data_IF_153259579271
#
_entry.id   IF_153259579271
#
_cell.length_a   1.000
_cell.length_b   1.000
_cell.length_c   1.000
_cell.angle_alpha   90.00
_cell.angle_beta   90.00
_cell.angle_gamma   90.00
#
_symmetry.space_group_name_H-M   'P 1'
#
loop_
_entity.id
_entity.type
_entity.pdbx_description
1 polymer ?
2 polymer ?
3 non-polymer ?
4 non-polymer ?
5 non-polymer ?
6 non-polymer ?
7 non-polymer ?
8 water ?
#
# COMPACT_ATOMS: atom_id res chain seq x y z
N UNK A 1 -11.79 27.99 8.57
CA UNK A 1 -11.30 26.58 8.62
C UNK A 1 -9.96 26.47 7.93
N UNK A 2 -9.18 25.57 8.49
CA UNK A 2 -7.87 25.23 7.95
C UNK A 2 -7.66 23.73 7.92
N UNK A 3 -6.94 23.33 6.90
CA UNK A 3 -6.85 21.91 6.50
C UNK A 3 -6.02 21.09 7.46
N UNK A 4 -5.20 21.81 8.20
CA UNK A 4 -4.21 21.19 9.08
C UNK A 4 -4.90 20.71 10.32
N UNK A 5 -6.02 21.37 10.55
CA UNK A 5 -6.86 21.14 11.72
C UNK A 5 -8.13 20.41 11.35
N UNK A 6 -8.19 19.18 11.82
CA UNK A 6 -9.39 18.36 11.72
C UNK A 6 -9.72 18.11 10.27
N UNK A 7 -8.68 18.24 9.47
CA UNK A 7 -8.77 17.97 8.02
C UNK A 7 -9.67 18.97 7.33
N UNK A 8 -9.88 20.06 8.04
CA UNK A 8 -10.61 21.21 7.49
C UNK A 8 -12.08 20.91 7.43
N UNK A 9 -12.39 19.80 8.07
CA UNK A 9 -13.73 19.23 8.18
C UNK A 9 -14.09 18.37 6.98
N UNK A 10 -13.13 18.28 6.07
CA UNK A 10 -13.27 17.49 4.81
C UNK A 10 -13.26 15.99 5.08
N UNK A 11 -14.05 15.28 4.31
CA UNK A 11 -14.05 13.80 4.39
C UNK A 11 -12.78 13.21 3.80
N UNK A 12 -12.34 13.84 2.73
CA UNK A 12 -11.13 13.41 1.95
C UNK A 12 -10.11 14.54 1.91
N UNK A 13 -9.96 15.15 0.77
CA UNK A 13 -8.85 16.08 0.52
C UNK A 13 -9.24 17.53 0.78
N UNK A 14 -8.27 18.33 1.14
CA UNK A 14 -8.50 19.73 1.59
C UNK A 14 -7.43 20.65 1.06
N UNK A 15 -7.89 21.78 0.58
CA UNK A 15 -7.01 22.88 0.10
C UNK A 15 -7.35 24.17 0.77
N UNK A 16 -6.31 24.82 1.24
CA UNK A 16 -6.38 26.18 1.78
C UNK A 16 -6.29 27.17 0.65
N UNK A 17 -7.08 28.21 0.82
CA UNK A 17 -7.12 29.31 -0.13
C UNK A 17 -6.92 30.63 0.54
N UNK A 18 -6.61 31.57 -0.32
CA UNK A 18 -6.30 32.94 0.07
C UNK A 18 -7.51 33.54 0.74
N UNK A 19 -7.31 33.70 2.02
CA UNK A 19 -8.33 34.20 2.94
C UNK A 19 -8.80 33.11 3.88
N UNK A 20 -9.98 33.34 4.38
CA UNK A 20 -10.61 32.48 5.39
C UNK A 20 -11.35 31.39 4.65
N UNK A 21 -10.69 30.97 3.58
CA UNK A 21 -11.26 29.99 2.62
C UNK A 21 -10.60 28.61 2.55
N UNK A 22 -11.47 27.66 2.34
CA UNK A 22 -11.11 26.24 2.20
C UNK A 22 -11.97 25.56 1.17
N UNK A 23 -11.36 24.64 0.43
CA UNK A 23 -12.13 23.77 -0.48
C UNK A 23 -11.76 22.33 -0.24
N UNK A 24 -12.79 21.55 -0.04
CA UNK A 24 -12.66 20.09 0.05
C UNK A 24 -12.74 19.51 -1.34
N UNK A 25 -12.07 18.38 -1.51
CA UNK A 25 -12.14 17.66 -2.77
C UNK A 25 -12.24 16.17 -2.49
N UNK A 26 -12.58 15.45 -3.54
CA UNK A 26 -12.75 13.98 -3.50
C UNK A 26 -11.88 13.31 -4.57
N UNK A 27 -11.52 12.10 -4.23
CA UNK A 27 -10.76 11.23 -5.15
C UNK A 27 -11.61 10.92 -6.35
N UNK A 28 -10.95 10.59 -7.45
CA UNK A 28 -11.65 10.05 -8.60
C UNK A 28 -12.56 8.93 -8.13
N UNK A 29 -13.73 8.88 -8.73
CA UNK A 29 -14.75 7.92 -8.46
C UNK A 29 -15.70 8.30 -7.31
N UNK A 30 -15.50 9.54 -6.87
CA UNK A 30 -16.35 10.21 -5.84
C UNK A 30 -16.72 11.60 -6.32
N UNK A 31 -17.83 12.08 -5.78
CA UNK A 31 -18.27 13.49 -5.94
C UNK A 31 -18.55 14.11 -4.60
N UNK A 32 -18.34 15.40 -4.56
CA UNK A 32 -18.51 16.22 -3.34
C UNK A 32 -19.98 16.61 -3.20
N UNK A 33 -20.53 16.40 -2.01
CA UNK A 33 -21.91 16.79 -1.70
C UNK A 33 -22.02 18.30 -1.46
N UNK A 34 -23.27 18.71 -1.36
CA UNK A 34 -23.59 20.15 -1.24
C UNK A 34 -23.19 20.70 0.11
N UNK A 35 -22.89 19.83 1.06
CA UNK A 35 -22.35 20.23 2.36
C UNK A 35 -20.92 20.74 2.26
N UNK A 36 -20.33 20.49 1.11
CA UNK A 36 -18.98 20.95 0.81
C UNK A 36 -17.85 20.16 1.43
N UNK A 37 -18.23 19.07 2.08
CA UNK A 37 -17.25 18.23 2.84
C UNK A 37 -17.30 16.75 2.53
N UNK A 38 -18.48 16.25 2.28
CA UNK A 38 -18.73 14.79 2.11
C UNK A 38 -18.52 14.34 0.69
N UNK A 39 -18.07 13.10 0.59
CA UNK A 39 -17.77 12.46 -0.69
C UNK A 39 -18.60 11.22 -0.85
N UNK A 40 -19.25 11.09 -1.99
CA UNK A 40 -20.10 9.95 -2.29
C UNK A 40 -19.61 9.24 -3.56
N UNK A 41 -19.59 7.90 -3.54
CA UNK A 41 -19.15 7.21 -4.77
C UNK A 41 -20.00 7.50 -5.98
N UNK A 42 -19.34 7.52 -7.14
CA UNK A 42 -19.97 7.76 -8.43
C UNK A 42 -19.82 6.57 -9.38
N UNK A 43 -19.09 5.59 -8.88
CA UNK A 43 -18.80 4.35 -9.62
C UNK A 43 -19.07 3.17 -8.72
N UNK A 44 -19.06 1.99 -9.36
CA UNK A 44 -19.42 0.77 -8.65
C UNK A 44 -18.35 0.32 -7.65
N UNK A 45 -17.11 0.55 -8.04
CA UNK A 45 -15.93 0.08 -7.28
C UNK A 45 -14.96 1.20 -7.00
N UNK A 46 -15.41 2.17 -6.18
CA UNK A 46 -14.51 3.24 -5.83
C UNK A 46 -13.35 2.77 -4.99
N UNK A 47 -12.26 3.48 -5.06
CA UNK A 47 -11.08 3.06 -4.27
C UNK A 47 -11.36 3.10 -2.80
N UNK A 48 -10.74 2.19 -2.10
CA UNK A 48 -10.70 2.23 -0.65
C UNK A 48 -11.97 1.82 0.06
N UNK A 49 -12.89 1.25 -0.66
CA UNK A 49 -14.12 0.66 -0.08
C UNK A 49 -14.14 -0.82 -0.41
N UNK A 50 -14.71 -1.56 0.52
CA UNK A 50 -14.72 -3.03 0.49
C UNK A 50 -16.10 -3.51 0.15
N UNK A 51 -16.35 -3.93 -1.10
CA UNK A 51 -17.70 -4.21 -1.56
C UNK A 51 -18.52 -5.13 -0.68
N UNK A 52 -17.90 -6.19 -0.19
CA UNK A 52 -18.70 -7.20 0.53
C UNK A 52 -19.17 -6.63 1.85
N UNK A 53 -18.45 -5.62 2.28
CA UNK A 53 -18.76 -4.93 3.59
C UNK A 53 -19.76 -3.81 3.39
N UNK A 54 -19.63 -3.15 2.25
CA UNK A 54 -20.49 -2.00 1.90
C UNK A 54 -21.90 -2.50 1.65
N UNK A 55 -21.94 -3.71 1.16
CA UNK A 55 -23.20 -4.41 0.86
C UNK A 55 -23.81 -4.93 2.14
N UNK A 56 -22.89 -5.30 3.02
CA UNK A 56 -23.23 -5.95 4.30
C UNK A 56 -23.95 -4.97 5.19
N UNK A 57 -23.81 -3.71 4.81
CA UNK A 57 -24.40 -2.59 5.58
C UNK A 57 -25.36 -1.73 4.78
N UNK A 58 -25.49 -2.12 3.54
CA UNK A 58 -26.44 -1.51 2.59
C UNK A 58 -27.84 -1.98 2.95
N UNK B 1 2.96 -12.75 7.83
CA UNK B 1 2.36 -12.02 8.95
C UNK B 1 2.39 -12.94 10.17
N UNK B 2 2.96 -12.39 11.22
CA UNK B 2 3.02 -13.05 12.53
C UNK B 2 2.03 -12.43 13.48
N UNK B 3 1.22 -13.28 14.07
CA UNK B 3 0.28 -12.90 15.11
C UNK B 3 -0.97 -12.19 14.65
N UNK B 4 -1.24 -12.37 13.38
CA UNK B 4 -2.50 -11.86 12.74
C UNK B 4 -3.61 -12.87 12.66
N UNK B 5 -4.47 -12.63 11.71
CA UNK B 5 -5.58 -13.52 11.39
C UNK B 5 -5.79 -13.59 9.91
N UNK B 6 -6.55 -14.55 9.50
CA UNK B 6 -6.96 -14.68 8.11
C UNK B 6 -7.80 -13.45 7.75
N UNK B 7 -7.42 -12.81 6.66
CA UNK B 7 -8.25 -11.74 6.08
C UNK B 7 -9.42 -12.41 5.39
N UNK B 8 -10.68 -12.18 5.86
CA UNK B 8 -11.75 -12.85 5.18
C UNK B 8 -11.76 -12.52 3.70
N UNK B 9 -12.03 -13.53 2.93
CA UNK B 9 -11.95 -13.43 1.47
C UNK B 9 -12.74 -12.21 1.02
N UNK B 10 -12.05 -11.34 0.31
CA UNK B 10 -12.67 -10.14 -0.29
C UNK B 10 -12.54 -8.90 0.55
N UNK B 11 -12.01 -9.06 1.75
CA UNK B 11 -11.84 -7.94 2.70
C UNK B 11 -10.53 -7.19 2.57
N UNK B 12 -9.65 -7.73 1.74
CA UNK B 12 -8.39 -7.12 1.40
C UNK B 12 -8.25 -7.04 -0.13
N UNK B 13 -9.19 -6.39 -0.82
CA UNK B 13 -9.34 -6.60 -2.25
C UNK B 13 -8.29 -5.91 -3.12
N UNK B 14 -7.50 -5.09 -2.48
CA UNK B 14 -6.38 -4.37 -3.12
C UNK B 14 -5.06 -5.16 -3.02
N UNK B 15 -5.06 -6.24 -2.25
CA UNK B 15 -3.82 -7.03 -2.07
C UNK B 15 -3.42 -7.70 -3.37
N UNK B 16 -2.13 -7.58 -3.68
CA UNK B 16 -1.52 -8.21 -4.86
C UNK B 16 -0.52 -9.29 -4.40
N UNK B 17 -0.49 -10.37 -5.15
CA UNK B 17 0.57 -11.40 -5.03
C UNK B 17 1.44 -11.30 -6.27
N UNK B 18 2.73 -11.15 -6.04
CA UNK B 18 3.75 -11.16 -7.13
C UNK B 18 4.44 -12.51 -7.16
N UNK B 19 4.50 -13.03 -8.37
CA UNK B 19 5.13 -14.34 -8.68
C UNK B 19 6.23 -14.15 -9.69
N UNK B 20 7.27 -14.98 -9.53
CA UNK B 20 8.35 -15.09 -10.52
C UNK B 20 8.57 -16.58 -10.77
N UNK B 21 8.32 -16.96 -12.00
CA UNK B 21 8.30 -18.39 -12.40
C UNK B 21 7.38 -19.30 -11.55
N UNK B 22 6.31 -18.66 -11.22
CA UNK B 22 5.21 -19.28 -10.50
C UNK B 22 5.41 -19.29 -9.00
N UNK B 23 6.58 -18.84 -8.60
CA UNK B 23 6.96 -18.80 -7.18
C UNK B 23 6.63 -17.48 -6.54
N UNK B 24 6.20 -17.56 -5.30
CA UNK B 24 5.91 -16.34 -4.50
C UNK B 24 7.13 -15.51 -4.36
N UNK B 25 6.97 -14.24 -4.70
CA UNK B 25 8.05 -13.25 -4.60
C UNK B 25 7.83 -12.24 -3.49
N UNK B 26 6.67 -11.61 -3.57
CA UNK B 26 6.36 -10.45 -2.73
C UNK B 26 4.90 -10.16 -2.82
N UNK B 27 4.47 -9.23 -1.99
CA UNK B 27 3.14 -8.60 -2.13
C UNK B 27 3.20 -7.30 -2.90
N UNK B 28 2.01 -6.72 -3.01
CA UNK B 28 1.83 -5.39 -3.64
C UNK B 28 0.47 -4.87 -3.32
N UNK B 29 0.23 -3.64 -3.79
CA UNK B 29 -1.04 -2.95 -3.58
C UNK B 29 -1.54 -2.40 -4.89
N UNK B 30 -2.76 -2.75 -5.23
CA UNK B 30 -3.43 -2.16 -6.42
C UNK B 30 -3.88 -0.74 -6.08
N UNK B 31 -3.49 0.24 -6.92
CA UNK B 31 -3.95 1.64 -6.72
C UNK B 31 -4.81 2.18 -7.83
N UNK B 32 -4.85 1.46 -8.93
CA UNK B 32 -5.66 1.74 -10.13
C UNK B 32 -5.75 0.45 -10.93
N UNK B 33 -6.51 0.44 -12.00
CA UNK B 33 -6.67 -0.82 -12.74
C UNK B 33 -5.42 -1.33 -13.41
N UNK B 34 -4.42 -0.49 -13.57
CA UNK B 34 -3.16 -0.92 -14.20
C UNK B 34 -1.90 -0.72 -13.40
N UNK B 35 -2.05 -0.17 -12.23
CA UNK B 35 -0.90 0.22 -11.38
C UNK B 35 -0.91 -0.46 -10.03
N UNK B 36 0.27 -0.98 -9.70
CA UNK B 36 0.55 -1.69 -8.45
C UNK B 36 1.76 -1.07 -7.79
N UNK B 37 1.67 -0.81 -6.50
CA UNK B 37 2.80 -0.34 -5.70
C UNK B 37 3.37 -1.51 -4.91
N UNK B 38 4.67 -1.65 -4.96
CA UNK B 38 5.37 -2.73 -4.20
C UNK B 38 6.67 -2.15 -3.60
N UNK B 39 7.56 -3.04 -3.20
CA UNK B 39 8.87 -2.65 -2.63
C UNK B 39 9.98 -2.90 -3.64
N UNK B 40 10.87 -1.93 -3.75
CA UNK B 40 12.01 -2.02 -4.67
C UNK B 40 12.82 -3.28 -4.50
N UNK B 41 13.00 -3.65 -3.25
CA UNK B 41 13.98 -4.70 -2.94
C UNK B 41 13.52 -6.05 -3.45
N UNK B 42 12.26 -6.14 -3.77
CA UNK B 42 11.66 -7.36 -4.28
C UNK B 42 12.26 -7.74 -5.60
N UNK B 43 12.91 -6.75 -6.21
CA UNK B 43 13.38 -6.90 -7.62
C UNK B 43 14.89 -6.91 -7.74
N UNK B 44 15.53 -7.02 -6.61
CA UNK B 44 17.02 -6.90 -6.58
C UNK B 44 17.67 -8.00 -7.41
N UNK B 45 17.01 -9.13 -7.49
CA UNK B 45 17.68 -10.38 -7.96
C UNK B 45 16.99 -11.00 -9.14
N UNK B 46 16.16 -10.20 -9.76
CA UNK B 46 15.40 -10.65 -10.95
C UNK B 46 16.33 -10.83 -12.13
N UNK B 47 16.18 -11.99 -12.73
CA UNK B 47 17.00 -12.39 -13.87
C UNK B 47 16.27 -12.11 -15.14
N UNK B 48 15.16 -12.80 -15.23
CA UNK B 48 14.24 -12.68 -16.35
C UNK B 48 13.04 -11.82 -16.02
N UNK B 49 13.14 -10.60 -16.49
CA UNK B 49 12.21 -9.54 -16.12
C UNK B 49 10.87 -9.80 -16.73
N UNK B 50 10.84 -10.81 -17.56
CA UNK B 50 9.69 -11.07 -18.43
C UNK B 50 8.74 -12.07 -17.85
N UNK B 51 9.16 -12.58 -16.71
CA UNK B 51 8.48 -13.71 -16.06
C UNK B 51 7.83 -13.33 -14.73
N UNK B 52 7.60 -12.05 -14.62
CA UNK B 52 6.93 -11.46 -13.44
C UNK B 52 5.45 -11.36 -13.67
N UNK B 53 4.70 -11.90 -12.71
CA UNK B 53 3.23 -11.93 -12.75
C UNK B 53 2.66 -11.33 -11.47
N UNK B 54 1.61 -10.55 -11.67
CA UNK B 54 0.78 -10.00 -10.58
C UNK B 54 -0.57 -10.68 -10.56
N UNK B 55 -1.00 -11.11 -9.37
CA UNK B 55 -2.29 -11.75 -9.20
C UNK B 55 -3.12 -10.92 -8.22
N UNK B 56 -4.30 -10.58 -8.73
CA UNK B 56 -5.36 -9.88 -7.99
C UNK B 56 -6.48 -10.85 -7.64
N UNK B 57 -7.18 -10.57 -6.56
CA UNK B 57 -8.30 -11.39 -6.15
C UNK B 57 -7.93 -12.73 -5.57
N UNK B 58 -6.67 -12.83 -5.22
CA UNK B 58 -6.16 -14.07 -4.58
C UNK B 58 -6.56 -14.10 -3.12
N UNK B 59 -6.66 -15.32 -2.61
CA UNK B 59 -7.03 -15.55 -1.23
C UNK B 59 -6.33 -16.77 -0.64
N UNK B 60 -6.82 -17.92 -1.10
CA UNK B 60 -6.24 -19.25 -0.72
C UNK B 60 -5.43 -19.80 -1.87
N UNK B 61 -4.14 -19.86 -1.62
CA UNK B 61 -3.17 -20.23 -2.66
C UNK B 61 -3.27 -21.69 -3.08
N UNK B 62 -4.00 -22.45 -2.30
CA UNK B 62 -4.13 -23.90 -2.54
C UNK B 62 -5.15 -24.22 -3.59
N UNK B 63 -5.95 -23.22 -3.90
CA UNK B 63 -7.10 -23.44 -4.80
C UNK B 63 -7.28 -22.34 -5.82
N UNK B 64 -8.08 -22.70 -6.80
CA UNK B 64 -8.59 -21.77 -7.83
C UNK B 64 -10.06 -21.66 -7.64
N UNK B 65 -10.55 -20.44 -7.48
CA UNK B 65 -11.97 -20.20 -7.27
C UNK B 65 -12.62 -19.31 -8.28
N UNK B 66 -11.80 -18.79 -9.17
CA UNK B 66 -12.28 -18.02 -10.33
C UNK B 66 -12.35 -16.52 -10.17
N UNK B 67 -12.02 -16.06 -8.98
CA UNK B 67 -11.98 -14.61 -8.66
C UNK B 67 -10.59 -14.04 -8.92
N UNK B 68 -9.61 -14.91 -9.09
CA UNK B 68 -8.24 -14.49 -9.37
C UNK B 68 -8.14 -13.90 -10.76
N UNK B 69 -7.29 -12.89 -10.86
CA UNK B 69 -6.92 -12.28 -12.13
C UNK B 69 -5.42 -12.09 -12.20
N UNK B 70 -4.82 -12.71 -13.20
CA UNK B 70 -3.36 -12.64 -13.40
C UNK B 70 -3.01 -11.74 -14.56
N UNK B 71 -1.96 -10.97 -14.35
CA UNK B 71 -1.41 -10.07 -15.37
C UNK B 71 0.09 -10.11 -15.39
N UNK B 72 0.64 -9.97 -16.57
CA UNK B 72 2.07 -9.74 -16.74
C UNK B 72 2.41 -8.36 -16.24
N UNK B 73 3.57 -8.26 -15.64
CA UNK B 73 4.17 -6.98 -15.25
C UNK B 73 4.99 -6.43 -16.40
N UNK B 74 4.54 -5.31 -16.93
CA UNK B 74 5.10 -4.66 -18.15
C UNK B 74 6.22 -3.68 -17.84
N UNK B 75 6.14 -3.11 -16.65
CA UNK B 75 7.12 -2.09 -16.18
C UNK B 75 7.30 -2.19 -14.70
N UNK B 76 8.54 -2.11 -14.25
CA UNK B 76 8.90 -2.00 -12.85
C UNK B 76 9.70 -0.73 -12.73
N UNK B 77 9.15 0.25 -12.03
CA UNK B 77 9.76 1.58 -11.92
C UNK B 77 10.25 1.79 -10.50
N UNK B 78 11.54 2.07 -10.40
CA UNK B 78 12.22 2.22 -9.11
C UNK B 78 12.91 3.60 -9.00
N UNK B 79 12.86 4.23 -7.83
CA UNK B 79 13.51 5.54 -7.73
C UNK B 79 15.03 5.44 -7.88
N UNK B 80 15.57 6.48 -8.49
CA UNK B 80 17.01 6.59 -8.74
C UNK B 80 17.82 6.47 -7.47
N UNK B 81 17.19 6.85 -6.40
CA UNK B 81 17.85 6.96 -5.08
C UNK B 81 17.93 5.66 -4.31
N UNK B 82 17.21 4.66 -4.82
CA UNK B 82 17.23 3.30 -4.21
C UNK B 82 18.51 2.58 -4.60
N UNK B 83 19.12 1.98 -3.59
CA UNK B 83 20.34 1.18 -3.77
C UNK B 83 20.05 -0.29 -3.45
N UNK B 84 20.24 -1.18 -4.43
CA UNK B 84 19.92 -2.56 -4.12
C UNK B 84 20.60 -3.07 -2.87
N UNK B 85 19.79 -3.78 -2.11
CA UNK B 85 20.20 -4.54 -0.94
C UNK B 85 20.16 -3.71 0.31
N UNK B 86 19.61 -2.53 0.12
CA UNK B 86 19.33 -1.59 1.24
C UNK B 86 17.88 -1.29 1.46
N UNK B 87 17.66 -0.36 2.37
CA UNK B 87 16.32 -0.12 2.93
C UNK B 87 15.67 1.17 2.50
N UNK B 88 16.49 2.18 2.29
CA UNK B 88 15.95 3.53 1.96
C UNK B 88 15.37 3.54 0.53
N UNK B 89 14.26 4.24 0.43
CA UNK B 89 13.55 4.44 -0.84
C UNK B 89 13.04 3.13 -1.43
N UNK B 90 12.55 2.30 -0.53
CA UNK B 90 12.11 0.93 -0.85
C UNK B 90 10.68 0.94 -1.37
N UNK B 91 10.60 1.35 -2.62
CA UNK B 91 9.31 1.46 -3.35
C UNK B 91 9.49 1.19 -4.83
N UNK B 92 8.47 0.55 -5.37
CA UNK B 92 8.40 0.26 -6.81
C UNK B 92 6.98 0.50 -7.30
N UNK B 93 6.88 1.01 -8.50
CA UNK B 93 5.60 1.19 -9.19
C UNK B 93 5.61 0.28 -10.40
N UNK B 94 4.60 -0.58 -10.46
CA UNK B 94 4.44 -1.62 -11.50
C UNK B 94 3.28 -1.34 -12.37
N UNK B 95 3.55 -1.37 -13.66
CA UNK B 95 2.52 -1.22 -14.69
C UNK B 95 2.16 -2.61 -15.21
N UNK B 96 0.88 -2.93 -15.15
CA UNK B 96 0.36 -4.21 -15.65
C UNK B 96 0.20 -4.16 -17.15
N UNK B 97 0.30 -5.32 -17.79
CA UNK B 97 0.25 -5.38 -19.28
C UNK B 97 -1.13 -5.06 -19.84
N UNK B 98 -2.10 -5.36 -19.00
CA UNK B 98 -3.53 -5.13 -19.29
C UNK B 98 -4.22 -4.82 -17.97
N UNK B 99 -5.25 -3.95 -17.98
CA UNK B 99 -5.90 -3.66 -16.71
C UNK B 99 -6.54 -4.89 -16.10
N UNK B 100 -6.61 -4.89 -14.77
CA UNK B 100 -7.53 -5.82 -14.07
C UNK B 100 -8.93 -5.25 -14.18
N UNK B 101 -9.90 -6.13 -14.02
CA UNK B 101 -11.32 -5.79 -14.03
C UNK B 101 -11.74 -5.67 -12.59
N UNK B 102 -12.30 -4.52 -12.22
CA UNK B 102 -12.75 -4.33 -10.85
C UNK B 102 -13.99 -5.18 -10.62
N UNK B 103 -13.97 -5.80 -9.47
CA UNK B 103 -15.03 -6.74 -9.00
C UNK B 103 -15.14 -6.65 -7.48
N UNK B 104 -16.06 -7.42 -6.94
CA UNK B 104 -16.20 -7.46 -5.50
C UNK B 104 -14.86 -7.85 -4.81
N UNK B 105 -14.04 -8.56 -5.56
CA UNK B 105 -12.82 -9.16 -5.03
C UNK B 105 -11.53 -8.48 -5.48
N UNK B 106 -11.69 -7.46 -6.31
CA UNK B 106 -10.56 -6.72 -6.91
C UNK B 106 -10.92 -5.23 -6.95
N UNK B 107 -10.32 -4.49 -6.04
CA UNK B 107 -10.60 -3.05 -5.84
C UNK B 107 -9.32 -2.34 -5.47
N UNK B 108 -9.05 -1.15 -6.04
CA UNK B 108 -7.85 -0.43 -5.66
C UNK B 108 -7.97 0.23 -4.30
N UNK B 109 -6.84 0.37 -3.67
CA UNK B 109 -6.67 1.19 -2.46
C UNK B 109 -6.41 2.60 -2.94
N UNK B 110 -6.97 3.58 -2.23
CA UNK B 110 -6.76 4.97 -2.63
C UNK B 110 -5.36 5.45 -2.31
N UNK B 111 -4.70 6.02 -3.31
CA UNK B 111 -3.43 6.69 -3.13
C UNK B 111 -3.78 8.12 -2.69
N UNK B 112 -3.46 8.49 -1.44
CA UNK B 112 -3.93 9.80 -0.98
C UNK B 112 -3.09 10.92 -1.49
N UNK B 113 -3.65 12.14 -1.39
CA UNK B 113 -2.87 13.36 -1.57
C UNK B 113 -1.84 13.46 -0.45
N UNK B 114 -0.71 14.05 -0.79
CA UNK B 114 0.40 14.19 0.15
C UNK B 114 0.00 14.93 1.41
N UNK B 115 -0.64 16.06 1.19
CA UNK B 115 -1.06 16.91 2.31
C UNK B 115 -1.95 16.17 3.28
N UNK B 116 -2.93 15.51 2.71
CA UNK B 116 -3.89 14.72 3.49
C UNK B 116 -3.18 13.62 4.28
N UNK B 117 -2.24 12.99 3.62
CA UNK B 117 -1.56 11.85 4.22
C UNK B 117 -0.69 12.29 5.39
N UNK B 118 -0.08 13.44 5.20
CA UNK B 118 0.87 14.02 6.18
C UNK B 118 0.15 14.64 7.38
N UNK B 119 -0.93 15.31 7.06
CA UNK B 119 -1.67 16.14 8.03
C UNK B 119 -2.65 15.33 8.85
N UNK B 120 -3.14 14.26 8.23
CA UNK B 120 -4.26 13.51 8.77
C UNK B 120 -3.98 12.02 8.97
N UNK B 121 -3.61 11.37 7.88
CA UNK B 121 -3.49 9.90 7.94
C UNK B 121 -2.35 9.45 8.85
N UNK B 122 -1.35 10.31 8.91
CA UNK B 122 -0.09 10.01 9.61
C UNK B 122 -0.33 9.93 11.10
N UNK B 123 -1.52 10.41 11.48
CA UNK B 123 -1.91 10.51 12.90
C UNK B 123 -2.98 9.54 13.32
N UNK B 124 -3.41 8.74 12.36
CA UNK B 124 -4.29 7.62 12.64
C UNK B 124 -3.40 6.52 13.22
N UNK B 125 -3.76 6.06 14.41
CA UNK B 125 -2.85 5.20 15.18
C UNK B 125 -2.59 3.86 14.51
N UNK B 126 -3.70 3.21 14.25
CA UNK B 126 -3.70 1.82 13.74
C UNK B 126 -3.99 1.75 12.28
N UNK B 127 -3.29 0.81 11.67
CA UNK B 127 -3.43 0.48 10.25
C UNK B 127 -3.23 -1.02 10.03
N UNK B 128 -3.75 -1.49 8.94
CA UNK B 128 -3.66 -2.92 8.57
C UNK B 128 -2.53 -3.21 7.61
N UNK B 129 -1.82 -4.27 7.94
CA UNK B 129 -0.78 -4.87 7.06
C UNK B 129 -1.16 -6.31 6.73
N UNK B 130 -0.90 -6.72 5.50
CA UNK B 130 -1.36 -8.00 5.00
C UNK B 130 -0.37 -8.66 4.07
N UNK B 131 -0.50 -9.97 3.99
CA UNK B 131 0.29 -10.79 3.05
C UNK B 131 0.28 -12.27 3.34
N UNK B 132 0.96 -12.96 2.45
CA UNK B 132 1.10 -14.44 2.47
C UNK B 132 2.49 -14.81 2.93
N UNK B 133 3.10 -13.93 3.68
CA UNK B 133 4.43 -14.16 4.26
C UNK B 133 4.46 -15.19 5.37
N UNK B 134 5.66 -15.32 5.89
CA UNK B 134 5.91 -16.25 7.03
C UNK B 134 5.00 -15.95 8.21
N UNK B 135 4.47 -17.03 8.77
CA UNK B 135 3.57 -16.96 9.92
C UNK B 135 4.34 -16.86 11.23
N UNK B 136 5.62 -17.17 11.09
CA UNK B 136 6.58 -17.15 12.21
C UNK B 136 7.93 -16.88 11.65
N UNK B 137 8.77 -16.28 12.47
CA UNK B 137 10.19 -16.18 12.13
C UNK B 137 10.74 -17.60 11.90
N UNK B 138 11.39 -17.77 10.78
CA UNK B 138 12.01 -19.07 10.39
C UNK B 138 10.95 -20.14 10.16
N UNK B 139 9.77 -19.67 9.86
CA UNK B 139 8.60 -20.51 9.63
C UNK B 139 8.08 -20.48 8.21
N UNK B 140 7.15 -21.38 7.98
CA UNK B 140 6.42 -21.51 6.69
C UNK B 140 5.53 -20.31 6.41
N UNK B 141 5.40 -20.06 5.12
CA UNK B 141 4.46 -19.00 4.63
C UNK B 141 3.04 -19.47 4.67
N UNK B 142 2.16 -18.47 4.62
CA UNK B 142 0.72 -18.67 4.73
C UNK B 142 0.11 -19.06 3.43
N UNK B 143 -0.87 -19.96 3.49
CA UNK B 143 -1.68 -20.35 2.33
C UNK B 143 -2.91 -19.45 2.11
N UNK B 144 -3.40 -18.91 3.21
CA UNK B 144 -4.50 -17.92 3.17
C UNK B 144 -3.96 -16.56 3.54
N UNK B 145 -4.52 -15.54 2.88
CA UNK B 145 -4.08 -14.17 3.14
C UNK B 145 -4.32 -13.79 4.58
N UNK B 146 -3.30 -13.23 5.16
CA UNK B 146 -3.29 -12.80 6.57
C UNK B 146 -3.25 -11.30 6.69
N UNK B 147 -3.81 -10.82 7.79
CA UNK B 147 -3.90 -9.39 8.09
C UNK B 147 -3.66 -9.12 9.56
N UNK B 148 -3.08 -7.98 9.80
CA UNK B 148 -2.65 -7.56 11.14
C UNK B 148 -2.82 -6.08 11.34
N UNK B 149 -3.39 -5.72 12.47
CA UNK B 149 -3.54 -4.32 12.90
C UNK B 149 -2.32 -3.93 13.71
N UNK B 150 -1.64 -2.89 13.24
CA UNK B 150 -0.40 -2.39 13.88
C UNK B 150 -0.47 -0.89 14.17
N UNK B 151 0.09 -0.46 15.31
CA UNK B 151 0.16 0.96 15.60
C UNK B 151 1.44 1.57 15.12
N UNK B 152 1.30 2.78 14.63
CA UNK B 152 2.39 3.59 14.10
C UNK B 152 3.04 4.39 15.21
N UNK B 153 4.34 4.48 15.06
CA UNK B 153 5.20 5.26 15.96
C UNK B 153 5.80 6.44 15.25
N UNK B 154 5.90 7.53 15.98
CA UNK B 154 6.76 8.66 15.57
C UNK B 154 8.19 8.16 15.67
N UNK B 155 9.01 8.60 14.74
CA UNK B 155 10.33 7.99 14.55
C UNK B 155 11.21 8.18 15.76
N UNK B 156 11.00 9.30 16.40
CA UNK B 156 11.79 9.64 17.60
C UNK B 156 11.52 8.59 18.64
N UNK B 157 10.24 8.26 18.69
CA UNK B 157 9.69 7.32 19.67
C UNK B 157 10.15 5.92 19.35
N UNK B 158 10.25 5.68 18.06
CA UNK B 158 10.61 4.34 17.56
C UNK B 158 12.01 4.03 18.04
N UNK B 159 12.82 5.04 17.87
CA UNK B 159 14.27 4.96 18.10
C UNK B 159 14.52 4.71 19.56
N UNK B 160 13.68 5.37 20.33
CA UNK B 160 13.82 5.40 21.79
C UNK B 160 13.42 4.05 22.36
N UNK B 161 12.41 3.52 21.71
CA UNK B 161 11.68 2.33 22.18
C UNK B 161 12.30 1.07 21.67
N UNK B 162 13.31 1.28 20.85
CA UNK B 162 14.02 0.20 20.17
C UNK B 162 15.30 -0.16 20.87
N UNK B 163 15.49 -1.46 20.96
CA UNK B 163 16.66 -2.04 21.60
C UNK B 163 16.68 -3.58 21.59
N UNK B 168 23.06 -1.72 11.49
CA UNK B 168 21.63 -1.54 11.69
C UNK B 168 21.12 -0.30 10.97
N UNK B 169 20.29 -0.48 9.93
CA UNK B 169 19.84 0.65 9.14
C UNK B 169 19.16 1.70 9.96
N UNK B 170 19.46 2.93 9.59
CA UNK B 170 18.77 4.10 10.12
C UNK B 170 17.31 4.04 9.73
N UNK B 171 16.55 4.73 10.56
CA UNK B 171 15.18 5.10 10.24
C UNK B 171 15.18 6.51 9.69
N UNK B 172 14.96 6.58 8.40
CA UNK B 172 14.99 7.84 7.66
C UNK B 172 13.59 8.41 7.53
N UNK B 173 13.58 9.55 6.87
CA UNK B 173 12.37 10.36 6.69
C UNK B 173 11.49 9.68 5.68
N UNK B 174 12.05 8.65 5.08
CA UNK B 174 11.39 7.92 3.96
C UNK B 174 10.79 6.63 4.45
N UNK B 175 10.85 6.50 5.75
CA UNK B 175 10.35 5.35 6.51
C UNK B 175 9.52 5.74 7.70
N UNK B 176 8.82 4.73 8.19
CA UNK B 176 8.21 4.78 9.52
C UNK B 176 8.12 3.41 10.15
N UNK B 177 8.07 3.46 11.46
CA UNK B 177 7.92 2.25 12.29
C UNK B 177 6.49 2.02 12.66
N UNK B 178 6.16 0.74 12.69
CA UNK B 178 4.88 0.29 13.21
C UNK B 178 4.93 -1.14 13.68
N UNK B 179 4.11 -1.41 14.66
CA UNK B 179 4.01 -2.73 15.27
C UNK B 179 4.21 -2.76 16.75
N UNK B 180 4.92 -3.81 17.12
CA UNK B 180 5.13 -4.22 18.52
C UNK B 180 6.52 -4.71 18.76
N UNK B 181 6.97 -4.43 19.96
CA UNK B 181 8.35 -4.70 20.37
C UNK B 181 8.49 -5.96 21.19
N UNK B 182 7.37 -6.64 21.34
CA UNK B 182 7.23 -7.78 22.29
C UNK B 182 7.32 -9.14 21.62
N UNK B 183 7.58 -9.05 20.34
CA UNK B 183 7.88 -10.20 19.49
C UNK B 183 6.70 -11.08 19.15
N UNK B 184 5.53 -10.47 19.25
CA UNK B 184 4.27 -11.20 19.09
C UNK B 184 3.60 -11.00 17.75
N UNK B 185 3.87 -9.85 17.18
CA UNK B 185 3.11 -9.38 16.01
C UNK B 185 3.95 -8.51 15.09
N UNK B 186 3.98 -8.93 13.84
CA UNK B 186 4.80 -8.24 12.80
C UNK B 186 4.45 -8.73 11.40
N UNK B 187 4.90 -7.95 10.44
CA UNK B 187 5.02 -8.46 9.07
C UNK B 187 6.37 -9.16 8.97
N UNK B 188 6.51 -9.94 7.93
CA UNK B 188 7.65 -10.89 7.83
C UNK B 188 8.04 -11.12 6.38
N UNK B 189 9.11 -11.88 6.22
CA UNK B 189 9.53 -12.25 4.86
C UNK B 189 8.37 -12.90 4.15
N UNK B 190 8.20 -12.46 2.92
CA UNK B 190 7.13 -12.88 2.06
C UNK B 190 6.01 -11.86 1.98
N UNK B 191 6.01 -10.98 2.95
CA UNK B 191 5.01 -9.88 3.03
C UNK B 191 5.51 -8.62 2.37
N UNK B 192 6.80 -8.51 2.14
CA UNK B 192 7.37 -7.28 1.57
C UNK B 192 6.60 -6.88 0.32
N UNK B 193 6.42 -5.58 0.26
CA UNK B 193 5.73 -4.95 -0.87
C UNK B 193 4.26 -4.75 -0.67
N UNK B 194 3.73 -5.44 0.33
CA UNK B 194 2.32 -5.39 0.62
C UNK B 194 1.91 -4.09 1.28
N UNK B 195 0.60 -3.90 1.40
CA UNK B 195 0.05 -2.66 1.94
C UNK B 195 0.08 -2.54 3.42
N UNK B 196 0.33 -1.30 3.80
CA UNK B 196 -0.02 -0.72 5.10
C UNK B 196 -1.11 0.32 4.80
N UNK B 197 -2.32 -0.08 5.15
CA UNK B 197 -3.58 0.62 4.79
C UNK B 197 -4.22 1.25 5.99
N UNK B 198 -4.63 2.50 5.81
CA UNK B 198 -5.13 3.35 6.90
C UNK B 198 -6.53 3.84 6.61
N UNK B 199 -7.40 3.63 7.58
CA UNK B 199 -8.82 4.02 7.47
C UNK B 199 -9.04 5.44 7.97
N UNK B 200 -9.79 6.20 7.18
CA UNK B 200 -10.26 7.51 7.60
C UNK B 200 -11.62 7.81 7.01
N UNK B 201 -12.56 8.00 7.93
CA UNK B 201 -13.92 8.40 7.60
C UNK B 201 -14.52 7.61 6.46
N UNK B 202 -14.33 6.30 6.58
CA UNK B 202 -15.08 5.32 5.82
C UNK B 202 -14.39 4.81 4.56
N UNK B 203 -13.18 5.28 4.40
CA UNK B 203 -12.32 4.94 3.23
C UNK B 203 -10.92 4.61 3.68
N UNK B 204 -10.33 3.67 2.92
CA UNK B 204 -8.96 3.18 3.17
C UNK B 204 -7.99 3.75 2.14
N UNK B 205 -6.81 4.06 2.65
CA UNK B 205 -5.74 4.70 1.94
C UNK B 205 -4.39 4.00 2.13
N UNK B 206 -3.55 4.14 1.11
CA UNK B 206 -2.16 3.58 1.16
C UNK B 206 -1.25 4.56 1.87
N UNK B 207 -0.74 4.13 3.01
CA UNK B 207 0.23 4.90 3.81
C UNK B 207 1.61 4.31 3.94
N UNK B 208 1.71 2.99 3.79
CA UNK B 208 3.03 2.34 3.89
C UNK B 208 3.13 1.15 2.98
N UNK B 209 4.38 0.74 2.80
CA UNK B 209 4.75 -0.50 2.09
C UNK B 209 5.61 -1.33 3.03
N UNK B 210 5.26 -2.60 3.15
CA UNK B 210 6.08 -3.53 3.98
C UNK B 210 7.47 -3.56 3.36
N UNK B 211 8.44 -3.15 4.15
CA UNK B 211 9.83 -3.07 3.68
C UNK B 211 10.55 -4.27 4.22
N UNK B 212 11.64 -4.01 4.87
CA UNK B 212 12.39 -5.11 5.55
C UNK B 212 13.27 -4.58 6.66
N UNK B 213 13.28 -5.36 7.74
CA UNK B 213 13.96 -5.03 9.02
C UNK B 213 14.44 -6.22 9.85
N UNK B 214 14.63 -5.94 11.12
CA UNK B 214 15.27 -6.88 12.07
C UNK B 214 14.47 -8.15 12.21
N UNK B 215 15.01 -9.17 11.58
CA UNK B 215 14.30 -10.43 11.43
C UNK B 215 12.84 -10.06 11.45
N UNK B 216 12.05 -10.99 11.90
CA UNK B 216 10.62 -10.72 12.03
C UNK B 216 10.10 -11.14 13.38
N UNK B 217 9.35 -10.21 13.92
CA UNK B 217 8.76 -10.30 15.26
C UNK B 217 9.85 -10.46 16.31
N UNK B 218 10.95 -9.80 16.03
CA UNK B 218 12.11 -9.77 16.96
C UNK B 218 11.88 -8.83 18.12
N UNK B 219 12.03 -9.41 19.30
CA UNK B 219 11.87 -8.65 20.53
C UNK B 219 12.82 -7.47 20.49
N UNK B 220 12.25 -6.33 20.82
CA UNK B 220 12.95 -5.05 20.98
C UNK B 220 12.95 -4.22 19.72
N UNK B 221 12.25 -4.76 18.75
CA UNK B 221 12.20 -4.14 17.41
C UNK B 221 10.81 -4.08 16.81
N UNK B 222 10.66 -3.02 16.02
CA UNK B 222 9.43 -2.74 15.25
C UNK B 222 9.63 -2.97 13.76
N UNK B 223 8.50 -3.19 13.10
CA UNK B 223 8.47 -3.30 11.63
C UNK B 223 8.73 -1.95 11.02
N UNK B 224 9.43 -1.97 9.92
CA UNK B 224 9.74 -0.78 9.13
C UNK B 224 9.01 -0.77 7.80
N UNK B 225 8.44 0.39 7.54
CA UNK B 225 7.57 0.61 6.38
C UNK B 225 8.02 1.79 5.58
N UNK B 226 7.91 1.69 4.27
CA UNK B 226 8.19 2.84 3.38
C UNK B 226 7.08 3.86 3.54
N UNK B 227 7.49 5.10 3.75
CA UNK B 227 6.58 6.25 3.99
C UNK B 227 6.07 6.79 2.67
N UNK B 228 4.93 6.26 2.28
CA UNK B 228 4.38 6.47 0.94
C UNK B 228 4.13 7.93 0.63
N UNK B 229 3.89 8.70 1.68
CA UNK B 229 3.56 10.12 1.51
C UNK B 229 4.68 10.89 0.79
N UNK B 230 5.88 10.38 0.91
CA UNK B 230 7.06 11.04 0.35
C UNK B 230 7.13 10.88 -1.14
N UNK B 231 6.31 9.95 -1.61
CA UNK B 231 6.39 9.45 -3.00
C UNK B 231 5.16 9.74 -3.85
N UNK B 232 4.20 10.44 -3.28
CA UNK B 232 2.92 10.63 -3.98
C UNK B 232 3.10 11.32 -5.31
N UNK B 233 3.81 12.42 -5.27
CA UNK B 233 4.08 13.22 -6.45
C UNK B 233 4.87 12.45 -7.53
N UNK B 234 5.82 11.68 -7.05
CA UNK B 234 6.67 10.85 -7.92
C UNK B 234 5.83 9.79 -8.64
N UNK B 235 4.98 9.16 -7.87
CA UNK B 235 4.04 8.15 -8.37
C UNK B 235 3.06 8.72 -9.39
N UNK B 236 2.52 9.86 -9.03
CA UNK B 236 1.48 10.49 -9.86
C UNK B 236 2.02 10.91 -11.21
N UNK B 237 3.24 11.41 -11.18
CA UNK B 237 3.90 11.83 -12.43
C UNK B 237 4.12 10.62 -13.33
N UNK B 238 4.59 9.54 -12.71
CA UNK B 238 4.90 8.32 -13.48
C UNK B 238 3.64 7.72 -14.06
N UNK B 239 2.55 7.79 -13.33
CA UNK B 239 1.28 7.21 -13.82
C UNK B 239 0.71 7.96 -15.03
N UNK B 240 1.21 9.15 -15.25
CA UNK B 240 0.79 10.03 -16.37
C UNK B 240 1.71 9.89 -17.58
N UNK B 241 2.75 9.10 -17.39
CA UNK B 241 3.82 8.92 -18.42
C UNK B 241 3.55 7.74 -19.32
N UNK B 242 4.10 7.82 -20.51
CA UNK B 242 4.03 6.71 -21.49
C UNK B 242 5.00 5.60 -21.10
N UNK B 243 4.62 4.33 -21.30
CA UNK B 243 5.54 3.22 -21.08
C UNK B 243 6.73 3.30 -22.02
N UNK B 244 7.81 2.73 -21.50
CA UNK B 244 9.11 2.66 -22.17
C UNK B 244 9.53 1.22 -22.38
N UNK B 245 10.17 0.93 -23.53
CA UNK B 245 10.64 -0.43 -23.74
C UNK B 245 11.61 -0.84 -22.65
N UNK B 246 11.53 -2.12 -22.35
CA UNK B 246 12.30 -2.75 -21.29
C UNK B 246 11.60 -2.58 -19.95
N UNK B 247 11.56 -3.67 -19.23
CA UNK B 247 10.69 -3.76 -18.04
C UNK B 247 11.15 -2.81 -16.95
N UNK B 248 12.40 -2.95 -16.57
CA UNK B 248 12.97 -2.09 -15.51
C UNK B 248 13.21 -0.67 -15.99
N UNK B 249 12.71 0.27 -15.22
CA UNK B 249 12.95 1.70 -15.41
C UNK B 249 13.35 2.33 -14.11
N UNK B 250 14.51 2.96 -14.09
CA UNK B 250 14.92 3.79 -12.98
C UNK B 250 14.56 5.21 -13.31
N UNK B 251 13.78 5.80 -12.40
CA UNK B 251 13.20 7.14 -12.58
C UNK B 251 13.75 8.09 -11.54
N UNK B 252 14.11 9.32 -11.93
CA UNK B 252 14.65 10.22 -10.95
C UNK B 252 13.73 10.47 -9.80
N UNK B 253 14.34 10.53 -8.64
CA UNK B 253 13.67 10.92 -7.41
C UNK B 253 14.52 12.00 -6.76
N UNK B 254 13.91 13.12 -6.37
CA UNK B 254 12.49 13.37 -6.38
C UNK B 254 11.91 13.59 -7.77
#
# INVERSE_FOLDING_TARGET
LICVNENGGCEQYCSDHTGTKRSCRCHEGYSLLADGVSCTPTVEYPCGKIPILEKRNASKPQGR
IVGGKVCPKGECPWQVLLLVNGAQLCGGTLINTIWVVSAAHCFDKIKNWRNLIAVLGEHDLSEHDGDEQSRRVAQVIIPSTYVPGTTNHDIALLRLHQPVVLTDHVVPLCLPERTFSERTLAFVRFSLVSGWGQLLDRGATALELMVLNVPRLMTQDCLQQSRKVGDSPNITEYMFCAGYSDGSKDSCKGDSGGPHATHYRGTWYLTGIVSWGQGCATVGHFGVYTRVSQYIEWLQKLMRSEPRPGVLLRAPFP
#
